data_IF_435703303559
#
_entry.id   IF_435703303559
#
_cell.length_a   1.000
_cell.length_b   1.000
_cell.length_c   1.000
_cell.angle_alpha   90.00
_cell.angle_beta   90.00
_cell.angle_gamma   90.00
#
_symmetry.space_group_name_H-M   'P 1'
#
loop_
_entity.id
_entity.type
_entity.pdbx_description
1 polymer ?
#
# COMPACT_ATOMS: atom_id res chain seq x y z
N UNK A 1 -3.34 -1.17 -7.82
CA UNK A 1 -4.05 0.08 -7.92
C UNK A 1 -3.74 1.36 -7.97
N UNK A 2 -4.00 2.05 -8.29
CA UNK A 2 -3.52 3.71 -7.86
C UNK A 2 -4.44 4.31 -8.47
N UNK A 3 -4.23 5.60 -7.33
CA UNK A 3 -5.10 6.51 -7.74
C UNK A 3 -5.24 7.95 -8.63
N UNK A 4 -6.23 8.75 -8.87
CA UNK A 4 -5.86 9.56 -9.90
C UNK A 4 -4.86 10.49 -9.20
N UNK A 5 -4.04 11.37 -9.47
CA UNK A 5 -3.55 12.50 -9.36
C UNK A 5 -4.07 13.47 -8.10
N UNK A 6 -3.56 13.38 -6.70
CA UNK A 6 -4.60 14.65 -5.96
C UNK A 6 -3.86 15.47 -6.71
N UNK A 7 -5.38 16.14 -6.58
CA UNK A 7 -5.67 17.56 -6.94
C UNK A 7 -4.69 19.03 -6.96
N UNK A 8 -3.76 19.81 -7.82
CA UNK A 8 -3.48 21.08 -7.47
C UNK A 8 -4.64 21.90 -6.36
N UNK A 9 -4.24 22.32 -5.38
CA UNK A 9 -5.29 23.13 -4.48
C UNK A 9 -3.86 23.53 -3.16
N UNK A 10 -4.81 24.59 -2.64
CA UNK A 10 -4.28 25.37 -1.48
C UNK A 10 -4.57 24.52 -0.20
N UNK A 11 -5.21 23.18 -0.15
CA UNK A 11 -5.59 22.40 0.86
C UNK A 11 -4.46 21.84 0.97
N UNK A 12 -3.93 21.64 2.33
CA UNK A 12 -3.19 20.41 2.55
C UNK A 12 -3.59 19.07 2.89
N UNK A 13 -2.97 18.31 2.66
CA UNK A 13 -3.41 17.27 2.81
C UNK A 13 -2.99 16.22 4.18
N UNK A 14 -4.06 16.36 4.57
CA UNK A 14 -4.06 15.64 6.32
C UNK A 14 -4.03 14.08 6.62
N UNK A 15 -5.08 13.13 6.17
CA UNK A 15 -4.64 11.54 6.18
C UNK A 15 -5.03 11.24 4.50
N UNK A 16 -4.31 9.79 4.47
CA UNK A 16 -4.97 9.15 3.70
C UNK A 16 -5.46 7.12 4.19
N UNK A 17 -6.83 7.22 4.11
CA UNK A 17 -7.67 6.23 3.87
C UNK A 17 -6.96 4.99 3.40
N UNK A 18 -7.14 3.75 3.81
CA UNK A 18 -7.18 2.84 3.16
C UNK A 18 -8.23 1.49 3.39
N UNK A 19 -9.11 1.30 2.62
CA UNK A 19 -9.91 0.15 3.23
C UNK A 19 -9.55 -1.09 2.35
N UNK A 20 -9.60 -2.33 2.82
CA UNK A 20 -9.05 -3.57 2.17
C UNK A 20 -9.80 -4.54 2.50
N UNK A 21 -10.74 -5.40 1.84
CA UNK A 21 -11.13 -6.64 2.00
C UNK A 21 -10.21 -7.79 1.54
N UNK A 22 -9.85 -8.46 2.38
CA UNK A 22 -8.29 -9.43 2.06
C UNK A 22 -8.41 -10.40 2.76
N UNK A 23 -8.13 -11.84 2.42
CA UNK A 23 -7.02 -12.98 3.17
C UNK A 23 -5.95 -13.58 2.44
N UNK A 24 -4.81 -14.15 3.26
CA UNK A 24 -3.94 -15.17 3.01
C UNK A 24 -5.14 -16.63 2.21
N UNK A 25 -4.33 -17.49 1.10
CA UNK A 25 -5.10 -18.13 0.81
C UNK A 25 -5.42 -18.98 1.26
N UNK A 26 -4.45 -19.17 2.62
CA UNK A 26 -4.92 -20.41 3.22
C UNK A 26 -3.49 -21.53 3.49
N UNK A 27 -3.48 -22.39 4.08
CA UNK A 27 -2.44 -22.88 4.07
C UNK A 27 -1.96 -24.29 2.63
N UNK A 28 -0.93 -23.82 2.18
CA UNK A 28 -0.42 -24.71 0.75
C UNK A 28 -0.09 -26.35 1.57
N UNK A 29 -0.12 -26.81 0.93
CA UNK A 29 -0.07 -28.16 1.36
C UNK A 29 1.41 -28.68 1.35
N UNK A 30 2.66 -27.96 0.89
CA UNK A 30 3.87 -28.17 1.00
C UNK A 30 4.97 -27.32 1.53
N UNK A 31 4.53 -26.62 2.60
CA UNK A 31 4.59 -25.44 3.16
C UNK A 31 4.44 -25.39 4.87
N UNK A 32 5.63 -25.95 5.43
CA UNK A 32 5.62 -25.90 6.66
C UNK A 32 5.52 -24.72 7.60
N UNK A 33 4.24 -24.60 8.02
CA UNK A 33 4.03 -22.96 9.22
C UNK A 33 4.22 -23.41 10.13
N UNK A 34 4.82 -22.34 11.17
CA UNK A 34 5.44 -22.61 12.33
C UNK A 34 3.58 -22.98 13.22
N UNK A 35 3.43 -24.13 13.72
CA UNK A 35 1.88 -23.96 13.73
C UNK A 35 1.26 -23.01 15.26
N UNK A 36 2.41 -22.36 15.81
CA UNK A 36 2.56 -21.31 17.01
C UNK A 36 2.01 -19.83 15.88
N UNK A 37 2.44 -19.67 15.04
CA UNK A 37 2.45 -18.58 13.71
C UNK A 37 0.72 -18.81 13.45
N UNK A 38 0.20 -19.66 12.96
CA UNK A 38 -1.03 -19.81 12.51
C UNK A 38 -1.92 -18.67 12.91
N UNK A 39 -2.56 -17.92 12.09
CA UNK A 39 -4.11 -17.19 12.65
C UNK A 39 -3.57 -15.73 13.23
N UNK A 40 -2.47 -15.97 13.35
CA UNK A 40 -1.43 -14.67 13.46
C UNK A 40 -0.88 -13.94 12.24
N UNK A 41 -0.77 -12.30 12.41
CA UNK A 41 0.43 -11.40 11.17
C UNK A 41 1.59 -11.81 11.80
N UNK A 42 2.21 -12.62 12.26
CA UNK A 42 3.76 -13.08 12.41
C UNK A 42 3.92 -14.29 11.69
N UNK A 43 4.92 -14.30 10.70
CA UNK A 43 4.96 -15.51 9.51
C UNK A 43 3.87 -15.09 8.22
N UNK A 44 3.28 -13.97 8.01
CA UNK A 44 2.50 -13.93 6.93
C UNK A 44 3.17 -13.38 6.03
N UNK A 45 2.97 -14.03 4.83
CA UNK A 45 2.98 -14.46 3.72
C UNK A 45 2.59 -13.57 2.58
N UNK A 46 1.72 -12.92 3.04
CA UNK A 46 0.77 -12.02 1.57
C UNK A 46 0.40 -10.72 2.33
N UNK A 47 0.50 -9.64 2.05
CA UNK A 47 1.02 -8.21 2.82
C UNK A 47 0.60 -7.07 1.34
N UNK A 48 0.18 -5.90 2.12
CA UNK A 48 -0.28 -4.92 0.91
C UNK A 48 0.94 -3.73 1.17
N UNK A 49 1.12 -3.12 0.56
CA UNK A 49 2.34 -1.73 0.42
C UNK A 49 1.75 -0.27 -0.13
N UNK A 50 1.92 0.66 0.25
CA UNK A 50 1.77 1.92 -0.46
C UNK A 50 3.01 2.60 -0.82
N UNK A 51 3.15 3.43 -2.12
CA UNK A 51 4.26 4.08 -2.35
C UNK A 51 3.61 4.63 -3.30
N UNK A 52 4.11 6.08 -3.54
CA UNK A 52 4.12 7.22 -3.96
C UNK A 52 4.50 7.59 -5.12
N UNK A 53 3.83 7.89 -6.16
CA UNK A 53 4.17 8.11 -7.70
C UNK A 53 4.50 9.15 -7.57
N UNK A 54 5.58 10.45 -8.11
CA UNK A 54 5.45 11.39 -8.20
C UNK A 54 6.15 11.31 -10.27
N UNK A 55 5.03 12.25 -10.79
CA UNK A 55 5.44 12.99 -12.12
C UNK A 55 6.11 14.68 -11.94
N UNK A 56 7.01 14.91 -12.52
CA UNK A 56 7.63 15.79 -12.37
C UNK A 56 7.33 16.92 -13.68
N UNK A 57 6.07 16.63 -14.26
CA UNK A 57 5.29 17.53 -14.87
C UNK A 57 3.83 17.84 -14.51
N UNK A 58 3.59 18.87 -14.80
CA UNK A 58 1.85 19.28 -14.51
C UNK A 58 0.99 18.36 -14.93
N UNK A 59 1.36 18.13 -16.44
CA UNK A 59 1.15 17.18 -17.18
C UNK A 59 0.38 15.83 -16.83
N UNK A 60 -0.51 15.14 -16.48
CA UNK A 60 -0.24 13.95 -16.30
C UNK A 60 -0.34 13.16 -17.98
N UNK A 61 0.64 12.05 -17.60
CA UNK A 61 0.70 11.11 -19.05
C UNK A 61 -0.53 9.98 -18.95
N UNK A 62 -0.62 10.42 -20.63
CA UNK A 62 -1.65 9.98 -21.01
C UNK A 62 -2.42 8.55 -20.80
N UNK A 63 -0.98 7.94 -20.60
CA UNK A 63 -0.68 6.49 -20.40
C UNK A 63 -1.19 5.90 -18.47
N UNK A 64 -1.31 6.87 -18.00
CA UNK A 64 -2.00 6.90 -16.35
C UNK A 64 -3.10 7.43 -16.64
N UNK A 65 -3.77 7.31 -17.49
CA UNK A 65 -5.49 7.15 -18.11
C UNK A 65 -5.99 6.65 -18.91
N UNK A 66 -5.16 5.63 -19.41
CA UNK A 66 -5.22 4.07 -19.62
C UNK A 66 -5.78 3.51 -18.44
N UNK A 67 -5.59 3.29 -17.21
CA UNK A 67 -5.67 3.50 -16.01
C UNK A 67 -7.26 3.16 -15.58
N UNK A 68 -8.06 3.92 -16.90
CA UNK A 68 -9.37 3.98 -16.46
C UNK A 68 -10.56 3.27 -16.88
N UNK A 69 -9.46 1.77 -17.89
CA UNK A 69 -10.10 0.53 -17.76
C UNK A 69 -9.90 -0.47 -16.85
N UNK A 70 -11.55 -0.88 -16.69
CA UNK A 70 -11.68 -1.31 -15.41
C UNK A 70 -11.28 -3.01 -15.37
N UNK A 71 -10.69 -3.18 -16.01
CA UNK A 71 -10.14 -4.55 -16.45
C UNK A 71 -9.08 -5.25 -15.96
N UNK A 72 -8.03 -4.55 -16.03
CA UNK A 72 -6.18 -4.94 -15.98
C UNK A 72 -5.86 -4.23 -14.83
N UNK A 73 -5.24 -5.09 -13.66
CA UNK A 73 -4.35 -4.41 -13.18
C UNK A 73 -3.06 -3.48 -13.72
N UNK A 74 -2.90 -2.52 -13.16
CA UNK A 74 -1.45 -1.88 -13.74
C UNK A 74 -0.45 -2.54 -12.78
N UNK A 75 0.60 -3.09 -13.33
CA UNK A 75 1.84 -4.00 -12.81
C UNK A 75 2.51 -1.94 -12.40
N UNK A 76 2.68 -2.67 -11.47
CA UNK A 76 3.42 -1.07 -10.58
C UNK A 76 4.29 -1.54 -10.53
N UNK A 77 5.21 -2.62 -11.35
CA UNK A 77 6.74 -2.91 -11.79
C UNK A 77 6.90 -2.80 -12.70
N UNK A 78 5.91 -2.44 -14.10
CA UNK A 78 6.65 -2.39 -15.63
C UNK A 78 7.38 -1.15 -15.77
N UNK A 79 8.44 -1.32 -15.73
CA UNK A 79 9.75 -0.51 -15.59
C UNK A 79 9.47 0.64 -16.97
N UNK A 80 8.57 0.09 -18.13
CA UNK A 80 8.37 0.19 -19.28
C UNK A 80 7.23 1.33 -19.25
N UNK A 81 6.31 0.79 -19.11
CA UNK A 81 5.33 2.12 -18.54
C UNK A 81 5.71 3.02 -17.19
N UNK A 82 6.36 2.96 -16.48
CA UNK A 82 7.68 3.85 -15.94
C UNK A 82 8.83 4.39 -16.24
N UNK A 83 9.08 4.29 -17.51
CA UNK A 83 10.82 4.33 -18.28
C UNK A 83 11.13 5.94 -17.49
N UNK A 84 11.89 5.18 -16.70
CA UNK A 84 13.49 6.54 -16.19
C UNK A 84 12.94 8.25 -16.33
N UNK A 85 12.08 8.78 -17.60
CA UNK A 85 12.13 9.98 -18.00
C UNK A 85 10.60 10.75 -17.41
N UNK A 86 9.83 10.28 -16.60
CA UNK A 86 8.42 10.65 -16.48
C UNK A 86 7.54 10.43 -15.00
N UNK A 87 8.30 9.34 -14.53
CA UNK A 87 7.13 9.10 -12.93
C UNK A 87 7.88 8.19 -12.26
N UNK A 88 8.87 8.57 -11.06
CA UNK A 88 9.07 7.30 -10.07
C UNK A 88 8.47 7.39 -8.39
N UNK A 89 8.86 6.24 -8.31
CA UNK A 89 8.65 6.66 -6.72
C UNK A 89 9.35 6.89 -5.84
N UNK A 90 8.69 7.85 -4.68
CA UNK A 90 9.43 8.46 -3.97
C UNK A 90 9.95 7.40 -3.05
N UNK A 91 11.30 7.31 -2.37
CA UNK A 91 11.91 6.75 -1.46
C UNK A 91 11.26 7.20 -0.03
N UNK A 92 10.97 6.31 0.92
CA UNK A 92 10.97 6.88 2.43
C UNK A 92 12.27 6.93 2.77
N UNK A 93 12.08 8.40 3.02
CA UNK A 93 13.40 8.77 3.42
C UNK A 93 13.98 8.66 5.22
N UNK A 94 12.75 7.66 6.24
CA UNK A 94 12.64 7.81 7.19
C UNK A 94 13.06 6.15 7.11
N UNK A 95 12.89 5.35 6.43
CA UNK A 95 12.49 3.36 6.37
C UNK A 95 14.30 3.43 5.02
N UNK A 96 14.68 4.11 4.26
CA UNK A 96 15.17 3.75 3.44
C UNK A 96 14.57 2.97 2.42
N UNK A 97 13.34 2.63 2.48
CA UNK A 97 12.62 1.91 1.51
C UNK A 97 11.76 2.95 0.57
N UNK A 98 11.59 2.50 -0.49
CA UNK A 98 10.78 2.84 -1.62
C UNK A 98 8.93 3.45 -1.38
N UNK A 99 8.71 2.34 -0.40
CA UNK A 99 7.09 1.69 0.05
C UNK A 99 6.91 1.56 1.66
N UNK A 100 6.18 1.88 2.08
CA UNK A 100 5.66 1.62 3.20
C UNK A 100 4.42 0.50 3.68
N UNK A 101 5.09 -0.49 4.35
CA UNK A 101 4.47 -1.53 4.80
C UNK A 101 2.72 -1.01 4.97
N UNK A 102 1.78 -1.45 4.75
CA UNK A 102 0.56 -1.20 5.14
C UNK A 102 -0.40 -2.16 5.79
N UNK A 103 -0.15 -3.49 5.61
CA UNK A 103 -1.28 -4.17 6.30
C UNK A 103 -0.49 -5.80 5.99
N UNK A 104 -0.33 -6.67 6.68
CA UNK A 104 -0.32 -8.09 6.62
C UNK A 104 -1.44 -9.09 6.53
N UNK A 105 -2.04 -9.83 5.88
CA UNK A 105 -2.83 -10.73 5.69
C UNK A 105 -2.61 -11.82 7.70
N UNK A 106 -4.14 -11.93 8.10
CA UNK A 106 -3.85 -12.96 8.69
C UNK A 106 -3.19 -14.41 8.56
N UNK A 107 -2.10 -15.07 8.77
CA UNK A 107 -1.30 -16.16 8.08
C UNK A 107 -2.37 -17.48 7.48
N UNK A 108 -2.18 -18.31 6.93
CA UNK A 108 -3.30 -19.13 6.41
C UNK A 108 -4.54 -19.11 6.68
N UNK A 109 -5.16 -17.89 6.84
CA UNK A 109 -6.60 -17.77 7.16
C UNK A 109 -7.29 -17.36 5.79
N UNK A 110 -8.05 -18.25 4.97
CA UNK A 110 -8.81 -17.94 4.07
C UNK A 110 -10.43 -17.55 4.04
N UNK A 111 -10.26 -16.91 5.64
CA UNK A 111 -11.72 -16.11 5.64
C UNK A 111 -11.42 -14.52 5.14
N UNK A 112 -11.92 -14.31 4.54
CA UNK A 112 -11.93 -12.61 3.94
C UNK A 112 -11.62 -11.19 5.66
N UNK A 113 -11.55 -10.92 5.91
CA UNK A 113 -10.69 -9.83 6.75
C UNK A 113 -10.94 -8.04 6.03
N UNK A 114 -11.89 -7.97 6.96
CA UNK A 114 -11.55 -6.19 6.26
C UNK A 114 -10.90 -5.10 7.22
N UNK A 115 -9.85 -4.98 6.67
CA UNK A 115 -9.05 -3.63 6.98
C UNK A 115 -9.06 -2.18 6.69
N UNK A 116 -9.16 -1.19 8.15
CA UNK A 116 -9.29 0.28 8.03
C UNK A 116 -7.93 0.39 8.49
N UNK A 117 -7.33 1.34 7.52
CA UNK A 117 -5.81 1.36 7.85
C UNK A 117 -6.36 3.43 7.61
N UNK A 118 -5.72 4.27 8.72
CA UNK A 118 -5.82 5.72 8.52
C UNK A 118 -4.37 6.19 8.71
N UNK A 119 -3.33 6.65 7.98
CA UNK A 119 -2.62 7.25 8.49
C UNK A 119 -2.87 9.11 8.12
N UNK A 120 -2.45 9.37 9.29
CA UNK A 120 -2.35 11.35 9.89
C UNK A 120 -1.41 12.04 9.56
N UNK A 121 -1.52 13.36 9.57
CA UNK A 121 -0.17 14.60 9.35
C UNK A 121 -0.09 14.82 10.60
N UNK A 122 0.85 14.46 11.00
CA UNK A 122 1.11 15.39 12.29
C UNK A 122 1.92 14.34 13.78
N UNK A 123 1.35 12.92 12.70
CA UNK A 123 1.14 11.71 14.23
C UNK A 123 2.98 11.22 14.75
N UNK A 124 3.18 11.50 15.73
CA UNK A 124 4.21 11.06 16.72
C UNK A 124 4.24 9.76 16.26
N UNK A 125 4.75 9.31 15.70
CA UNK A 125 5.44 7.98 15.28
C UNK A 125 6.77 7.37 16.04
N UNK A 126 6.54 6.84 17.38
CA UNK A 126 8.17 6.34 18.06
C UNK A 126 8.15 4.84 17.73
N UNK A 127 8.91 4.25 18.04
CA UNK A 127 9.82 2.89 17.82
C UNK A 127 8.49 2.00 18.98
N UNK A 128 8.08 2.50 19.81
CA UNK A 128 6.50 1.58 20.27
C UNK A 128 5.28 1.52 19.71
N UNK A 129 5.38 2.81 19.41
CA UNK A 129 3.92 2.63 18.42
C UNK A 129 4.05 1.81 16.94
N UNK A 130 5.65 1.63 16.34
CA UNK A 130 5.72 0.65 15.26
C UNK A 130 5.66 -0.88 15.81
N UNK A 131 5.85 -0.98 16.96
CA UNK A 131 6.03 -2.27 17.54
C UNK A 131 5.07 -2.77 17.91
N UNK A 132 4.01 -1.62 18.06
CA UNK A 132 2.69 -2.22 18.67
C UNK A 132 2.07 -2.57 17.19
N UNK A 133 2.07 -1.47 16.54
CA UNK A 133 1.47 -1.46 14.82
C UNK A 133 1.74 -2.90 14.39
N UNK A 134 3.12 -3.12 14.23
CA UNK A 134 3.47 -4.53 13.64
C UNK A 134 3.19 -5.90 14.49
N UNK A 135 2.32 -5.98 15.61
CA UNK A 135 2.02 -6.75 16.32
C UNK A 135 0.71 -7.24 15.64
N UNK A 136 0.20 -6.15 15.11
CA UNK A 136 -0.95 -5.95 14.47
C UNK A 136 -1.03 -6.31 12.95
N UNK A 137 0.15 -6.66 12.40
CA UNK A 137 0.34 -6.60 11.24
C UNK A 137 0.05 -5.24 9.87
N UNK A 138 -0.35 -4.39 11.23
CA UNK A 138 -0.22 -3.07 10.32
C UNK A 138 1.39 -2.10 10.50
N UNK A 139 1.67 -1.39 9.54
CA UNK A 139 2.26 -0.07 9.11
C UNK A 139 1.59 1.19 9.75
N UNK A 140 2.87 1.94 10.36
CA UNK A 140 2.42 3.30 10.74
C UNK A 140 2.12 4.38 9.83
N UNK A 141 2.96 3.97 8.81
CA UNK A 141 2.86 5.16 7.49
C UNK A 141 3.70 5.97 7.86
N UNK A 142 4.60 5.61 8.87
CA UNK A 142 5.57 7.41 8.90
C UNK A 142 6.46 7.43 8.18
N UNK A 143 5.83 9.28 8.18
CA UNK A 143 6.61 9.94 7.08
C UNK A 143 5.76 9.69 5.35
N UNK A 144 4.38 8.94 5.32
CA UNK A 144 4.09 8.57 4.12
C UNK A 144 3.39 10.04 3.86
N UNK A 145 2.19 10.80 4.96
CA UNK A 145 1.06 12.01 4.45
C UNK A 145 2.42 13.26 4.33
N UNK A 146 3.34 13.40 5.36
CA UNK A 146 3.75 14.09 5.13
C UNK A 146 5.20 14.06 3.91
N UNK A 147 4.94 13.38 3.23
CA UNK A 147 5.78 13.54 1.85
C UNK A 147 5.33 13.64 0.53
N UNK A 148 4.07 13.26 0.71
CA UNK A 148 2.65 13.50 -0.37
C UNK A 148 2.65 14.64 -0.79
N UNK A 149 2.79 14.95 -1.80
CA UNK A 149 2.51 16.62 -2.48
C UNK A 149 1.31 16.44 -3.57
N UNK A 150 0.24 17.80 -3.88
CA UNK A 150 -0.14 17.56 -4.97
C UNK A 150 0.33 17.50 -6.06
N UNK A 151 -0.25 16.89 -6.93
CA UNK A 151 0.07 15.93 -8.54
C UNK A 151 0.62 14.25 -8.18
N UNK A 152 1.33 14.01 -6.94
CA UNK A 152 1.22 12.74 -6.56
C UNK A 152 0.31 11.63 -6.69
N UNK A 153 0.51 10.51 -7.26
CA UNK A 153 -0.74 9.00 -7.45
C UNK A 153 0.30 8.03 -5.59
N UNK A 154 -1.45 8.04 -5.03
CA UNK A 154 -0.61 6.73 -4.08
C UNK A 154 -1.30 5.52 -4.36
N UNK A 155 0.07 4.62 -5.22
CA UNK A 155 -0.20 2.84 -5.48
C UNK A 155 -0.44 2.33 -4.00
N UNK A 156 -1.46 1.51 -4.19
CA UNK A 156 -1.43 0.21 -3.22
C UNK A 156 -0.75 -1.16 -4.24
N UNK A 157 0.00 -1.76 -3.61
CA UNK A 157 1.05 -3.03 -3.95
C UNK A 157 0.75 -4.15 -3.67
N UNK A 158 0.88 -5.13 -4.24
CA UNK A 158 -0.14 -6.34 -3.18
C UNK A 158 0.80 -7.38 -3.23
N UNK A 159 1.21 -8.06 -2.31
CA UNK A 159 2.31 -8.99 -2.12
C UNK A 159 2.12 -10.64 -2.13
N UNK A 160 2.60 -11.33 -2.69
CA UNK A 160 3.03 -13.14 -1.86
C UNK A 160 4.49 -12.90 -1.74
N UNK A 161 4.96 -14.27 -0.67
CA UNK A 161 6.27 -14.02 -1.01
C UNK A 161 6.52 -15.39 -1.34
N UNK A 162 5.76 -16.55 -1.85
CA UNK A 162 6.36 -17.43 -2.02
C UNK A 162 5.12 -18.11 -3.62
N UNK A 163 5.67 -18.51 -4.15
CA UNK A 163 5.23 -19.02 -5.86
C UNK A 163 4.33 -20.21 -5.64
N UNK A 164 3.24 -19.51 -6.53
CA UNK A 164 2.23 -20.50 -6.47
C UNK A 164 1.01 -19.84 -4.89
N UNK A 165 1.66 -18.44 -4.16
CA UNK A 165 0.94 -18.39 -3.14
C UNK A 165 0.22 -17.25 -3.53
N UNK A 166 -0.93 -17.00 -3.25
CA UNK A 166 -2.15 -15.75 -3.95
C UNK A 166 -2.70 -14.51 -2.27
N UNK A 167 -2.40 -13.57 -2.65
CA UNK A 167 -3.10 -12.91 -1.74
C UNK A 167 -4.14 -12.08 -2.40
N UNK A 168 -5.53 -12.84 -1.75
CA UNK A 168 -6.82 -12.78 -2.40
C UNK A 168 -7.45 -11.36 -1.81
N UNK A 169 -7.88 -11.06 -2.84
CA UNK A 169 -8.70 -9.49 -3.09
C UNK A 169 -10.16 -9.67 -2.93
N UNK A 170 -10.80 -9.00 -2.20
CA UNK A 170 -12.22 -8.64 -2.60
C UNK A 170 -12.81 -6.59 -2.92
N UNK A 171 -12.12 -6.48 -2.30
CA UNK A 171 -12.60 -5.12 -2.33
C UNK A 171 -11.17 -3.87 -1.70
N UNK A 172 -10.58 -2.80 -2.17
CA UNK A 172 -9.34 -2.10 -1.98
C UNK A 172 -10.61 -0.84 -2.48
N UNK A 173 -10.03 -0.05 -1.50
CA UNK A 173 -9.95 1.73 -1.53
C UNK A 173 -9.19 2.40 -0.78
N UNK A 174 -8.89 3.82 -1.84
CA UNK A 174 -7.99 4.69 -1.04
C UNK A 174 -8.71 5.99 -1.25
N UNK A 175 -8.68 6.67 0.06
CA UNK A 175 -9.18 8.24 -0.12
C UNK A 175 -7.98 8.99 0.53
N UNK A 176 -7.88 10.17 0.16
CA UNK A 176 -7.01 11.42 0.24
C UNK A 176 -7.95 12.28 0.92
N UNK A 177 -7.54 12.57 2.28
CA UNK A 177 -8.78 13.87 2.63
C UNK A 177 -7.62 15.01 3.08
N UNK A 178 -8.05 15.94 3.04
CA UNK A 178 -7.43 17.66 2.66
C UNK A 178 -8.50 18.18 3.64
N UNK A 179 -7.45 19.26 3.96
CA UNK A 179 -7.98 20.38 4.90
C UNK A 179 -8.95 21.33 4.32
N UNK A 180 -10.23 21.45 5.04
CA UNK A 180 -11.42 22.23 5.01
C UNK A 180 -10.66 23.63 4.19
#
# INVERSE_FOLDING_TARGET
>A
MVTPAIPPGKRAIQAVRFTLLSNDQGQAPDIDIEENLRGTYQGSNTWFEAAIIRDDREEVPQYLFQVRQPRQPIDAFNRDAFTREQAREIKNSLKGTERWQLQYNVQAVCTPKLYQIVWMKGEVINDEVEAVSRSKGAGTGRGFVSTLRPGDRVALVLRAQHQGWANCIWGAEIEILHSV
#
